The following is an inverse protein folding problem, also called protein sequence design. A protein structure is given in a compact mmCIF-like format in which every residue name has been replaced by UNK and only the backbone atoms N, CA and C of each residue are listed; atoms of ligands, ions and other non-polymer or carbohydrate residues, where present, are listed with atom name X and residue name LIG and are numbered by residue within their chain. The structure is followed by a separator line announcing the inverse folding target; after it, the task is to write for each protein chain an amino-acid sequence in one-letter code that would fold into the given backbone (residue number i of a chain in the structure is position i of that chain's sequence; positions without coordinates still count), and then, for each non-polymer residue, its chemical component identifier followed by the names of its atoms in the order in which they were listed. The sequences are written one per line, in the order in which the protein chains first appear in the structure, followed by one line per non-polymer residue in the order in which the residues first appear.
data_IF_651330751534
#
_entry.id   IF_651330751534
#
_cell.length_a   1.000
_cell.length_b   1.000
_cell.length_c   1.000
_cell.angle_alpha   90.00
_cell.angle_beta   90.00
_cell.angle_gamma   90.00
#
_symmetry.space_group_name_H-M   'P 1'
#
loop_
_entity.id
_entity.type
_entity.pdbx_description
1 polymer ?
#
# COMPACT_ATOMS: atom_id res chain seq x y z
N UNK A 1 29.45 -0.95 -23.09
CA UNK A 1 27.96 -1.06 -22.43
C UNK A 1 27.19 -2.29 -21.98
N UNK A 2 26.58 -2.08 -20.46
CA UNK A 2 26.63 -3.25 -19.80
C UNK A 2 25.62 -4.26 -19.87
N UNK A 3 26.09 -5.67 -19.63
CA UNK A 3 24.99 -6.33 -20.08
C UNK A 3 24.17 -7.09 -18.93
N UNK A 4 24.28 -6.81 -17.94
CA UNK A 4 23.89 -7.31 -16.97
C UNK A 4 23.28 -6.02 -15.85
N UNK A 5 22.13 -5.63 -15.14
CA UNK A 5 21.83 -4.62 -14.41
C UNK A 5 22.64 -4.75 -13.17
N UNK A 6 23.30 -6.03 -12.98
CA UNK A 6 24.74 -5.97 -11.34
C UNK A 6 25.95 -5.46 -11.98
N UNK A 7 25.83 -5.19 -13.58
CA UNK A 7 27.38 -4.74 -13.83
C UNK A 7 27.25 -3.64 -13.94
N UNK A 8 25.96 -2.88 -14.38
CA UNK A 8 25.64 -1.38 -14.23
C UNK A 8 25.33 -0.74 -12.84
N UNK A 9 24.78 -1.51 -12.17
CA UNK A 9 25.07 -1.36 -10.36
C UNK A 9 26.63 -1.18 -9.79
N UNK A 10 27.38 -2.02 -10.12
CA UNK A 10 28.76 -1.74 -9.80
C UNK A 10 29.04 -1.09 -10.02
N UNK A 11 29.35 -0.33 -11.48
CA UNK A 11 29.71 0.44 -11.72
C UNK A 11 29.12 2.25 -11.39
N UNK A 12 28.01 2.05 -11.02
CA UNK A 12 27.24 3.22 -10.44
C UNK A 12 27.89 3.24 -9.41
N UNK A 13 28.22 2.63 -8.42
CA UNK A 13 28.92 2.22 -7.05
C UNK A 13 29.82 2.90 -7.06
N UNK A 14 31.22 2.06 -7.96
CA UNK A 14 32.38 2.19 -7.64
C UNK A 14 32.52 3.65 -8.69
N UNK A 15 32.12 4.11 -9.65
CA UNK A 15 32.78 5.05 -10.41
C UNK A 15 31.83 6.71 -9.63
N UNK A 16 30.26 6.70 -9.43
CA UNK A 16 29.89 7.58 -9.05
C UNK A 16 29.38 7.71 -7.47
N UNK A 17 29.05 6.27 -6.76
CA UNK A 17 28.56 6.68 -5.21
C UNK A 17 29.97 6.75 -4.66
N UNK A 18 30.66 6.06 -4.63
CA UNK A 18 32.08 5.73 -3.81
C UNK A 18 32.70 7.18 -2.86
N UNK A 19 33.32 7.59 -4.35
CA UNK A 19 33.91 9.05 -3.96
C UNK A 19 33.09 10.04 -3.49
N UNK A 20 31.54 10.37 -3.49
CA UNK A 20 30.19 10.62 -3.41
C UNK A 20 30.51 10.92 -1.95
N UNK A 21 30.37 9.23 -1.54
CA UNK A 21 30.46 9.39 0.41
C UNK A 21 31.89 9.60 0.69
N UNK A 22 33.12 9.45 0.07
CA UNK A 22 34.16 9.11 1.01
C UNK A 22 34.57 10.87 1.04
N UNK A 23 34.02 11.74 -0.04
CA UNK A 23 34.06 13.24 0.21
C UNK A 23 33.28 14.02 1.23
N UNK A 24 32.34 13.01 1.64
CA UNK A 24 31.05 13.53 2.64
C UNK A 24 31.63 12.76 4.01
N UNK A 25 32.38 11.96 4.11
CA UNK A 25 32.65 10.81 5.14
C UNK A 25 34.00 11.79 6.30
N UNK A 26 34.69 12.53 4.86
CA UNK A 26 35.53 13.30 5.36
C UNK A 26 35.23 14.37 6.20
N UNK A 27 33.98 14.78 5.77
CA UNK A 27 33.27 16.15 6.62
C UNK A 27 32.64 15.96 7.14
N UNK A 28 32.02 14.87 7.74
CA UNK A 28 31.59 14.11 8.74
C UNK A 28 32.24 13.76 10.01
N UNK A 29 33.36 13.47 9.79
CA UNK A 29 34.45 13.01 10.70
C UNK A 29 34.47 14.26 11.67
N UNK A 30 34.02 15.51 11.25
CA UNK A 30 34.12 16.74 12.19
C UNK A 30 32.58 17.21 12.58
N UNK A 31 32.04 16.27 12.63
CA UNK A 31 30.27 16.50 13.35
C UNK A 31 29.97 14.84 12.98
N UNK A 32 29.68 14.03 13.55
CA UNK A 32 28.59 12.83 13.89
C UNK A 32 27.59 12.96 13.21
N UNK A 33 26.68 13.98 13.32
CA UNK A 33 25.34 13.60 13.30
C UNK A 33 24.70 14.15 11.73
N UNK A 34 26.14 14.22 11.36
CA UNK A 34 26.19 14.82 9.55
C UNK A 34 26.10 13.26 8.71
N UNK A 35 24.53 12.89 8.84
CA UNK A 35 24.99 11.80 7.30
C UNK A 35 24.41 12.59 6.26
N UNK A 36 25.12 11.91 5.30
CA UNK A 36 25.65 12.07 4.23
C UNK A 36 24.26 11.80 3.29
N UNK A 37 23.79 12.69 2.85
CA UNK A 37 22.41 12.28 1.61
C UNK A 37 22.43 12.77 0.15
N UNK A 38 22.24 11.70 -0.23
CA UNK A 38 22.49 11.51 -1.76
C UNK A 38 21.16 11.68 -2.47
N UNK A 39 21.45 12.56 -3.79
CA UNK A 39 19.90 12.69 -4.14
C UNK A 39 20.17 11.74 -5.52
N UNK A 40 18.95 11.13 -6.09
CA UNK A 40 19.43 10.30 -7.55
C UNK A 40 19.98 11.46 -8.58
N UNK A 41 20.37 11.32 -9.76
CA UNK A 41 20.70 12.62 -10.85
C UNK A 41 19.90 11.83 -12.01
N UNK A 42 19.49 10.32 -11.92
CA UNK A 42 18.32 9.99 -13.37
C UNK A 42 17.68 11.04 -13.33
N UNK A 43 17.63 11.33 -14.74
CA UNK A 43 16.23 12.30 -15.66
C UNK A 43 14.77 11.68 -15.29
N UNK A 44 14.02 12.67 -14.59
CA UNK A 44 12.82 12.40 -14.66
C UNK A 44 12.68 11.40 -13.34
N UNK A 45 13.82 10.97 -12.26
CA UNK A 45 13.96 10.48 -11.12
C UNK A 45 13.18 11.07 -10.40
N UNK A 46 12.76 11.22 -8.89
CA UNK A 46 12.46 12.06 -7.65
C UNK A 46 13.99 12.51 -6.83
N UNK A 47 13.72 14.26 -6.69
CA UNK A 47 15.30 14.40 -6.41
C UNK A 47 15.09 14.19 -4.31
N UNK A 48 14.69 12.94 -4.02
CA UNK A 48 14.38 12.85 -2.41
C UNK A 48 15.84 12.63 -2.16
N UNK A 49 16.33 13.15 -0.72
CA UNK A 49 17.72 13.11 -0.25
C UNK A 49 17.49 11.55 0.23
N UNK A 50 18.60 10.54 0.01
CA UNK A 50 18.49 9.32 0.62
C UNK A 50 20.01 9.09 0.99
N UNK A 51 20.12 8.33 1.90
CA UNK A 51 21.37 7.35 2.71
C UNK A 51 22.54 6.87 1.90
N UNK A 52 23.37 6.43 1.53
CA UNK A 52 24.02 5.52 0.68
C UNK A 52 23.09 4.17 0.52
N UNK A 53 23.09 3.33 1.05
CA UNK A 53 22.48 2.66 1.17
C UNK A 53 21.05 2.19 0.90
N UNK A 54 20.10 3.35 1.11
CA UNK A 54 18.64 3.78 0.62
C UNK A 54 19.15 4.02 -1.15
N UNK A 55 20.02 4.97 -1.42
CA UNK A 55 20.28 5.09 -3.09
C UNK A 55 20.77 3.72 -3.44
N UNK A 56 21.62 3.13 -3.18
CA UNK A 56 21.89 1.73 -3.62
C UNK A 56 20.43 1.02 -3.78
N UNK A 57 19.45 0.57 -3.21
CA UNK A 57 18.53 0.06 -3.04
C UNK A 57 17.40 0.32 -4.14
N UNK A 58 17.16 2.11 -4.31
CA UNK A 58 16.42 2.90 -5.19
C UNK A 58 17.26 2.40 -6.19
N UNK A 59 18.22 3.01 -6.76
CA UNK A 59 18.99 2.43 -7.94
C UNK A 59 18.98 0.72 -8.56
N UNK A 60 18.84 0.08 -7.62
CA UNK A 60 18.85 -0.98 -8.03
C UNK A 60 17.19 -1.67 -8.02
N UNK A 61 15.91 -1.12 -7.53
CA UNK A 61 15.04 -1.15 -7.93
C UNK A 61 14.26 -0.68 -8.77
N UNK A 62 14.92 0.83 -9.32
CA UNK A 62 14.16 1.84 -10.09
C UNK A 62 14.74 1.81 -11.40
N UNK A 63 16.37 1.87 -11.39
CA UNK A 63 17.41 2.14 -12.34
C UNK A 63 17.80 1.20 -13.10
N UNK A 64 18.33 0.21 -12.43
CA UNK A 64 19.16 -0.83 -12.67
C UNK A 64 18.40 -2.37 -12.81
N UNK A 65 16.96 -2.02 -13.70
CA UNK A 65 16.49 -3.19 -13.57
C UNK A 65 16.63 -4.05 -15.22
N UNK A 66 15.73 -5.10 -15.46
CA UNK A 66 15.93 -5.77 -16.66
C UNK A 66 15.62 -5.35 -17.94
N UNK A 67 14.33 -4.93 -17.16
CA UNK A 67 13.46 -3.86 -17.83
C UNK A 67 13.81 -2.33 -18.43
N UNK A 68 13.80 -1.65 -17.45
CA UNK A 68 15.29 -0.30 -17.55
C UNK A 68 16.23 -0.60 -18.61
N UNK A 69 16.97 -1.69 -18.65
CA UNK A 69 18.19 -1.71 -19.55
C UNK A 69 17.50 -2.22 -20.91
N UNK A 70 16.64 -2.82 -20.74
CA UNK A 70 16.37 -2.91 -22.44
C UNK A 70 15.38 -1.92 -23.21
N UNK A 71 14.51 -1.26 -22.20
CA UNK A 71 13.96 0.21 -22.98
C UNK A 71 15.08 0.88 -23.50
N UNK A 72 16.32 0.82 -23.02
CA UNK A 72 17.49 2.06 -23.02
C UNK A 72 17.86 1.33 -24.19
N UNK A 73 18.12 -0.15 -24.61
CA UNK A 73 19.04 -0.87 -25.47
C UNK A 73 18.00 0.07 -26.83
N UNK A 74 16.25 -0.55 -26.35
CA UNK A 74 15.87 -0.27 -28.27
C UNK A 74 15.67 1.23 -27.93
N UNK A 75 15.95 2.26 -27.22
CA UNK A 75 16.08 3.79 -28.14
C UNK A 75 17.28 3.66 -28.40
N UNK A 76 18.23 3.11 -27.81
CA UNK A 76 19.48 3.22 -28.64
C UNK A 76 19.56 3.12 -30.13
N UNK A 77 18.97 1.55 -30.05
CA UNK A 77 18.67 0.69 -31.24
C UNK A 77 17.87 1.90 -32.67
N UNK A 78 17.01 2.65 -32.01
CA UNK A 78 15.95 3.36 -32.99
C UNK A 78 16.19 4.61 -33.17
N UNK A 79 17.28 5.33 -32.12
CA UNK A 79 17.57 6.47 -32.47
C UNK A 79 18.95 6.97 -32.90
N UNK A 80 19.73 5.47 -32.92
CA UNK A 80 21.21 5.61 -33.07
C UNK A 80 22.34 6.44 -31.36
N UNK A 81 23.61 6.48 -31.58
CA UNK A 81 24.36 6.55 -30.56
C UNK A 81 23.94 7.88 -30.07
N UNK A 82 24.24 8.65 -31.21
CA UNK A 82 24.66 10.15 -30.91
C UNK A 82 23.31 10.85 -30.53
N UNK A 83 22.27 10.66 -31.37
CA UNK A 83 21.08 10.90 -30.71
C UNK A 83 20.22 10.66 -29.46
N UNK A 84 20.53 9.45 -29.52
CA UNK A 84 20.33 8.97 -27.96
C UNK A 84 21.09 9.95 -26.85
N UNK A 85 22.06 9.81 -27.10
CA UNK A 85 23.01 10.96 -26.21
C UNK A 85 22.66 12.24 -26.17
N UNK A 86 22.28 12.51 -27.04
CA UNK A 86 21.37 14.06 -27.21
C UNK A 86 20.34 13.97 -26.54
N UNK A 87 19.38 13.31 -26.84
CA UNK A 87 17.68 13.48 -26.12
C UNK A 87 18.18 13.50 -24.41
N UNK A 88 19.37 12.42 -24.48
CA UNK A 88 19.68 12.23 -22.55
C UNK A 88 20.11 13.20 -21.63
N UNK A 89 20.98 14.38 -22.67
CA UNK A 89 21.36 15.54 -22.53
C UNK A 89 20.20 16.41 -22.25
N UNK A 90 19.35 16.41 -23.22
CA UNK A 90 18.54 17.35 -23.17
C UNK A 90 17.42 17.11 -21.89
N UNK A 91 17.04 15.94 -21.52
CA UNK A 91 16.35 15.34 -20.14
C UNK A 91 16.99 16.02 -19.17
N UNK A 92 18.03 16.03 -18.97
CA UNK A 92 19.26 16.36 -17.94
C UNK A 92 18.84 17.93 -17.71
N UNK A 93 18.99 18.81 -19.25
CA UNK A 93 18.74 19.85 -19.17
C UNK A 93 17.56 20.59 -18.40
N UNK A 94 16.22 19.86 -19.20
CA UNK A 94 15.08 20.07 -18.30
C UNK A 94 14.92 19.36 -16.67
N UNK A 95 15.16 18.84 -16.21
CA UNK A 95 15.40 18.37 -15.25
C UNK A 95 16.14 19.52 -14.30
N UNK A 96 17.01 19.88 -14.81
CA UNK A 96 17.26 21.13 -13.96
C UNK A 96 16.76 22.25 -14.21
N UNK A 97 16.09 22.95 -15.16
CA UNK A 97 14.99 23.68 -15.25
C UNK A 97 13.52 23.53 -14.81
N UNK A 98 13.14 22.10 -14.85
CA UNK A 98 11.93 21.39 -13.97
C UNK A 98 12.54 21.93 -12.53
N UNK A 99 12.70 23.45 -12.14
CA UNK A 99 12.90 23.46 -10.48
C UNK A 99 11.79 22.74 -9.70
N UNK A 100 12.07 21.93 -8.66
CA UNK A 100 11.43 21.33 -7.50
C UNK A 100 10.01 22.01 -7.94
N UNK A 101 9.36 20.49 -7.81
CA UNK A 101 7.73 20.85 -8.15
C UNK A 101 7.01 22.03 -7.00
N UNK A 102 6.34 22.65 -7.32
CA UNK A 102 5.97 24.02 -6.59
C UNK A 102 5.32 23.10 -5.15
N UNK A 103 5.87 23.63 -4.33
CA UNK A 103 5.85 22.60 -2.88
C UNK A 103 5.09 22.31 -3.03
N UNK A 104 4.59 21.11 -2.51
CA UNK A 104 3.06 19.89 -2.45
C UNK A 104 2.36 21.18 -2.00
N UNK A 105 1.19 21.40 -2.16
CA UNK A 105 0.11 21.85 -1.53
C UNK A 105 0.00 21.57 0.20
N UNK A 106 -0.16 21.79 1.27
CA UNK A 106 -0.51 21.47 2.22
C UNK A 106 -1.69 20.80 2.33
N UNK A 107 -1.64 19.11 2.89
CA UNK A 107 -2.24 18.02 2.45
C UNK A 107 -2.08 17.48 0.80
N UNK A 108 -0.97 17.70 0.31
CA UNK A 108 -1.43 16.58 -1.23
C UNK A 108 -0.74 15.90 -0.98
N UNK A 109 -0.40 14.58 0.27
CA UNK A 109 -0.29 13.55 0.12
C UNK A 109 -2.04 13.37 0.80
N UNK A 110 -2.91 14.20 1.79
CA UNK A 110 -4.21 13.36 2.02
C UNK A 110 -5.08 13.49 0.90
N UNK A 111 -4.82 14.80 -0.35
CA UNK A 111 -5.69 14.82 -1.88
C UNK A 111 -5.12 13.28 -2.01
N UNK A 112 -3.85 13.16 -2.21
CA UNK A 112 -3.62 11.66 -3.32
C UNK A 112 -4.30 10.95 -2.60
N UNK A 113 -4.49 10.25 -1.50
CA UNK A 113 -4.96 9.31 -0.95
C UNK A 113 -6.34 9.13 -0.98
N UNK A 114 -7.00 10.55 -0.56
CA UNK A 114 -8.48 10.94 -1.00
C UNK A 114 -8.78 9.98 -2.73
N UNK A 115 -7.95 10.93 -3.38
CA UNK A 115 -8.16 10.33 -4.91
C UNK A 115 -7.84 9.25 -5.37
N UNK A 116 -7.01 8.34 -4.37
CA UNK A 116 -6.56 6.73 -4.82
C UNK A 116 -7.26 6.11 -4.06
N UNK A 117 -7.32 6.07 -2.36
CA UNK A 117 -7.72 5.34 -1.33
C UNK A 117 -8.60 4.00 -2.29
N UNK A 118 -9.57 4.48 -3.27
CA UNK A 118 -10.94 3.78 -3.33
C UNK A 118 -10.21 3.06 -4.49
N UNK A 119 -9.45 3.76 -5.38
CA UNK A 119 -9.17 2.94 -6.69
C UNK A 119 -8.29 1.53 -6.44
N UNK A 120 -7.89 1.34 -5.36
CA UNK A 120 -7.16 0.02 -5.16
C UNK A 120 -8.03 -0.91 -4.38
N UNK A 121 -8.84 -0.41 -4.03
CA UNK A 121 -9.80 -1.67 -4.36
C UNK A 121 -11.04 -2.45 -5.05
N UNK A 122 -10.22 -3.83 -5.06
CA UNK A 122 -10.90 -4.50 -5.52
C UNK A 122 -12.79 -3.93 -6.45
N UNK A 123 -13.11 -3.87 -7.84
CA UNK A 123 -14.39 -3.45 -8.07
C UNK A 123 -15.35 -4.42 -7.02
N UNK A 124 -15.41 -5.67 -7.26
CA UNK A 124 -15.86 -6.21 -6.89
C UNK A 124 -16.77 -6.63 -5.57
N UNK A 125 -15.72 -5.57 -4.74
CA UNK A 125 -15.91 -5.65 -2.93
C UNK A 125 -17.16 -4.90 -3.06
N UNK A 126 -17.76 -3.99 -4.31
CA UNK A 126 -18.47 -2.41 -3.92
C UNK A 126 -19.46 -2.23 -5.08
N UNK A 127 -19.65 -2.98 -5.85
CA UNK A 127 -20.73 -3.01 -6.89
C UNK A 127 -21.25 -4.11 -7.11
N UNK A 128 -22.28 -4.41 -6.10
CA UNK A 128 -23.75 -5.22 -6.14
C UNK A 128 -24.77 -4.56 -6.50
N UNK A 129 -24.90 -4.06 -8.22
CA UNK A 129 -26.15 -3.49 -8.42
C UNK A 129 -27.61 -4.16 -7.86
N UNK A 130 -27.90 -4.40 -6.75
CA UNK A 130 -29.47 -4.41 -6.27
C UNK A 130 -30.21 -4.09 -6.67
N UNK A 131 -31.26 -4.27 -6.93
CA UNK A 131 -32.98 -3.74 -7.06
C UNK A 131 -33.34 -3.92 -5.73
N UNK A 132 -34.72 -2.82 -6.01
CA UNK A 132 -35.34 -2.69 -4.89
C UNK A 132 -35.48 -3.70 -3.90
N UNK A 133 -35.95 -5.01 -4.60
CA UNK A 133 -36.85 -6.12 -3.84
C UNK A 133 -35.32 -6.97 -3.20
N UNK A 134 -34.19 -6.52 -3.71
CA UNK A 134 -33.59 -7.83 -3.25
C UNK A 134 -32.65 -6.85 -2.03
N UNK A 135 -32.54 -5.62 -2.27
CA UNK A 135 -31.90 -5.06 -1.42
C UNK A 135 -33.16 -5.08 0.01
N UNK A 136 -34.29 -5.00 0.33
CA UNK A 136 -35.10 -5.51 1.28
C UNK A 136 -35.18 -6.63 1.83
N UNK A 137 -34.67 -7.77 0.68
CA UNK A 137 -34.81 -8.76 1.18
C UNK A 137 -33.03 -9.58 2.08
N UNK A 138 -32.12 -8.94 1.58
CA UNK A 138 -31.30 -8.72 1.96
C UNK A 138 -31.24 -7.84 3.27
N UNK A 139 -31.79 -6.95 3.66
CA UNK A 139 -31.81 -5.88 4.88
C UNK A 139 -33.04 -6.47 6.21
N UNK A 140 -33.79 -7.29 5.50
CA UNK A 140 -34.40 -8.35 6.16
C UNK A 140 -34.04 -9.61 6.98
N UNK A 141 -33.01 -9.80 6.24
CA UNK A 141 -32.36 -11.13 6.54
C UNK A 141 -31.26 -10.83 7.49
N UNK A 142 -30.61 -9.50 7.02
CA UNK A 142 -29.32 -9.44 7.79
C UNK A 142 -30.22 -8.78 9.63
N UNK A 143 -30.83 -8.48 8.99
CA UNK A 143 -31.73 -8.35 10.93
C UNK A 143 -32.27 -9.70 11.46
N UNK A 144 -32.44 -10.04 11.02
CA UNK A 144 -32.73 -12.07 11.23
C UNK A 144 -31.97 -12.53 12.04
N UNK A 145 -30.74 -12.45 11.06
CA UNK A 145 -29.34 -12.95 11.53
C UNK A 145 -28.79 -12.56 12.86
N UNK A 146 -28.87 -10.90 12.81
CA UNK A 146 -28.53 -10.19 14.19
C UNK A 146 -29.37 -10.92 15.15
N UNK A 147 -30.75 -10.71 15.34
CA UNK A 147 -31.60 -10.92 16.10
C UNK A 147 -31.31 -12.78 16.83
N UNK A 148 -31.03 -13.55 15.73
CA UNK A 148 -30.99 -14.83 16.09
C UNK A 148 -29.04 -14.29 17.05
N UNK A 149 -28.30 -13.93 16.06
CA UNK A 149 -26.97 -14.20 16.93
C UNK A 149 -26.89 -13.37 18.71
N UNK A 150 -27.97 -12.16 18.51
CA UNK A 150 -28.33 -11.95 19.77
C UNK A 150 -28.45 -12.38 20.90
N UNK A 151 -29.97 -13.66 20.10
CA UNK A 151 -30.54 -14.15 21.45
C UNK A 151 -30.50 -15.71 21.51
N UNK A 152 -29.80 -16.28 20.57
CA UNK A 152 -29.24 -17.69 20.48
C UNK A 152 -28.37 -18.27 20.38
N UNK A 153 -27.28 -19.31 21.43
CA UNK A 153 -26.28 -19.94 21.36
C UNK A 153 -25.48 -20.74 19.97
N UNK A 154 -26.69 -21.42 19.73
CA UNK A 154 -26.96 -22.16 18.58
C UNK A 154 -26.96 -21.74 17.31
N UNK A 155 -27.20 -20.73 17.40
CA UNK A 155 -27.24 -19.96 15.43
C UNK A 155 -26.15 -19.49 15.85
N UNK A 156 -25.46 -18.99 16.87
CA UNK A 156 -24.16 -18.50 17.24
C UNK A 156 -23.06 -19.08 16.24
N UNK A 157 -22.86 -20.43 16.77
CA UNK A 157 -22.51 -21.31 16.50
C UNK A 157 -22.12 -22.17 14.94
N UNK A 158 -23.53 -21.96 14.64
CA UNK A 158 -24.10 -22.00 13.19
C UNK A 158 -23.57 -20.56 12.35
N UNK A 159 -23.72 -19.96 12.62
CA UNK A 159 -23.33 -18.57 12.14
C UNK A 159 -21.67 -18.41 11.95
N UNK A 160 -21.14 -18.72 12.77
CA UNK A 160 -19.28 -18.84 13.22
C UNK A 160 -18.57 -19.26 11.92
N UNK A 161 -19.53 -20.80 11.65
CA UNK A 161 -18.78 -21.05 10.01
C UNK A 161 -18.80 -20.34 8.92
N UNK A 162 -19.86 -19.08 8.81
CA UNK A 162 -19.97 -18.18 7.75
C UNK A 162 -19.15 -16.70 8.21
N UNK A 163 -18.78 -16.86 9.09
CA UNK A 163 -17.74 -15.53 9.04
C UNK A 163 -17.30 -14.72 8.16
N UNK A 164 -16.20 -15.59 7.53
CA UNK A 164 -15.62 -15.24 6.60
C UNK A 164 -16.69 -14.32 5.63
N UNK A 165 -17.38 -15.08 5.17
CA UNK A 165 -18.50 -14.31 4.32
C UNK A 165 -19.41 -13.38 5.06
N UNK A 166 -19.41 -13.24 6.16
CA UNK A 166 -20.68 -12.47 6.90
C UNK A 166 -19.43 -11.05 6.87
N UNK A 167 -18.00 -11.33 7.38
CA UNK A 167 -17.11 -10.06 7.46
C UNK A 167 -17.28 -9.44 5.79
N UNK A 168 -17.13 -10.36 4.80
CA UNK A 168 -16.69 -9.87 3.21
C UNK A 168 -18.19 -8.39 3.07
N UNK A 169 -19.19 -9.49 3.08
CA UNK A 169 -20.75 -8.15 3.40
C UNK A 169 -20.57 -7.31 4.10
N UNK A 170 -20.02 -7.66 5.19
CA UNK A 170 -19.71 -5.78 5.70
C UNK A 170 -18.71 -5.30 5.54
N UNK A 171 -18.20 -5.40 4.94
CA UNK A 171 -17.47 -4.22 4.59
C UNK A 171 -17.75 -3.95 2.64
N UNK A 172 -18.91 -4.53 1.94
CA UNK A 172 -19.30 -4.16 1.22
C UNK A 172 -20.10 -2.96 1.06
N UNK A 173 -20.29 -2.11 -0.03
CA UNK A 173 -21.28 -0.76 0.00
C UNK A 173 -22.70 -1.36 -0.19
N UNK A 174 -23.39 -2.97 0.73
CA UNK A 174 -24.81 -2.95 1.33
C UNK A 174 -25.20 -1.95 2.26
N UNK A 175 -26.60 -1.78 2.07
CA UNK A 175 -27.07 -1.04 2.86
C UNK A 175 -27.43 -2.17 4.25
N UNK A 176 -27.38 -3.39 4.33
CA UNK A 176 -27.45 -4.04 5.01
C UNK A 176 -26.05 -4.08 5.98
N UNK A 177 -25.26 -4.09 5.25
CA UNK A 177 -23.44 -3.43 5.74
C UNK A 177 -23.54 -3.24 7.64
N UNK A 178 -23.59 -2.68 8.37
CA UNK A 178 -23.82 -2.00 9.39
C UNK A 178 -24.97 -3.22 10.31
N UNK A 179 -25.63 -3.90 9.65
CA UNK A 179 -26.40 -4.57 10.45
C UNK A 179 -25.77 -6.31 10.29
N UNK A 180 -25.25 -6.21 9.44
CA UNK A 180 -24.28 -7.60 9.34
C UNK A 180 -22.86 -7.43 10.05
N UNK A 181 -22.47 -6.03 10.89
CA UNK A 181 -21.51 -5.83 11.59
C UNK A 181 -21.60 -5.61 12.70
N UNK A 182 -22.86 -5.64 13.36
CA UNK A 182 -23.25 -5.69 14.25
C UNK A 182 -23.90 -7.61 14.91
N UNK A 183 -23.88 -7.96 13.84
CA UNK A 183 -24.71 -9.37 13.74
C UNK A 183 -23.04 -10.43 14.22
N UNK A 184 -21.79 -9.37 13.41
CA UNK A 184 -20.67 -10.21 13.44
C UNK A 184 -20.09 -10.19 14.69
N UNK A 185 -20.30 -8.85 15.26
CA UNK A 185 -19.93 -8.41 17.05
C UNK A 185 -20.37 -9.58 18.27
N UNK A 186 -22.13 -9.57 18.03
CA UNK A 186 -22.59 -10.51 18.28
C UNK A 186 -21.68 -11.97 18.64
N UNK A 187 -21.65 -12.53 17.10
CA UNK A 187 -20.76 -13.61 16.98
C UNK A 187 -19.61 -13.93 17.83
N UNK A 188 -19.11 -13.04 17.82
CA UNK A 188 -17.52 -12.74 18.51
C UNK A 188 -17.42 -12.60 20.04
N UNK A 189 -18.49 -11.71 20.04
CA UNK A 189 -18.15 -10.72 21.50
C UNK A 189 -18.98 -12.14 22.75
N UNK A 190 -20.11 -13.25 22.32
CA UNK A 190 -20.73 -14.62 23.11
C UNK A 190 -19.92 -15.62 22.28
N UNK A 191 -18.87 -15.59 21.78
CA UNK A 191 -18.10 -16.64 21.91
C UNK A 191 -17.40 -17.07 22.94
N UNK A 192 -17.57 -18.68 23.65
CA UNK A 192 -17.93 -18.96 25.01
C UNK A 192 -16.49 -19.37 25.54
N UNK A 193 -16.28 -17.83 26.25
CA UNK A 193 -15.76 -18.34 27.60
C UNK A 193 -16.30 -17.87 29.31
N UNK A 194 -17.28 -17.47 28.71
CA UNK A 194 -18.33 -17.19 29.87
C UNK A 194 -19.29 -17.88 30.06
N UNK A 195 -19.45 -18.98 30.09
CA UNK A 195 -20.90 -19.70 30.14
C UNK A 195 -20.98 -20.82 31.09
N UNK A 196 -19.75 -20.72 31.99
CA UNK A 196 -19.45 -21.61 33.24
C UNK A 196 -20.17 -21.05 34.49
N UNK A 197 -20.65 -19.69 34.37
CA UNK A 197 -20.65 -19.25 35.69
C UNK A 197 -22.58 -18.74 35.78
N UNK A 198 -22.87 -19.01 34.81
CA UNK A 198 -24.98 -19.19 35.08
C UNK A 198 -25.63 -19.82 34.71
N UNK A 199 -25.38 -21.14 34.91
CA UNK A 199 -26.48 -22.12 35.07
C UNK A 199 -26.17 -22.47 36.59
N UNK A 200 -25.10 -21.72 37.00
CA UNK A 200 -25.35 -21.97 38.93
C UNK A 200 -26.54 -21.21 39.57
N UNK A 201 -27.00 -20.15 39.06
CA UNK A 201 -27.79 -18.86 39.76
C UNK A 201 -29.13 -19.00 39.81
N UNK A 202 -29.21 -19.65 39.34
CA UNK A 202 -30.96 -20.75 38.91
C UNK A 202 -31.78 -21.35 39.28
N UNK A 203 -30.85 -22.22 40.42
CA UNK A 203 -31.27 -23.08 41.37
C UNK A 203 -31.56 -23.45 42.60
N UNK A 204 -31.51 -21.89 43.57
CA UNK A 204 -31.60 -21.69 44.65
C UNK A 204 -32.13 -20.10 45.24
N UNK A 205 -33.19 -19.84 44.49
CA UNK A 205 -34.30 -18.82 44.93
C UNK A 205 -35.48 -19.72 45.15
N UNK A 206 -35.80 -20.86 45.01
CA UNK A 206 -36.61 -21.70 45.32
C UNK A 206 -36.65 -22.54 46.47
N UNK A 207 -36.61 -21.88 48.13
CA UNK A 207 -36.65 -22.69 49.22
C UNK A 207 -37.48 -21.76 50.03
#
# INVERSE_FOLDING_TARGET
FFSTPSQLLFHIYEDHLKALVQSHASSAAKNPDNVCMIRCRWPMCDSTPRTLWSMTTHLQDVHCTEQSLEINLQKRNEFGLDDYINQIRQLFKQNREQGQQPGYAPFAAYEAIRRHALTNLKKDLTDDNEGPVTRNIRLTSAIILRNLSKHSTLARRKLQRFEGFLSWLSLSKLESSRTLSQCLFEIITQSPIDNNNNEQLKSTEEE
#
